data_IF_904104266235
#
_entry.id   IF_904104266235
#
_cell.length_a   1.000
_cell.length_b   1.000
_cell.length_c   1.000
_cell.angle_alpha   90.00
_cell.angle_beta   90.00
_cell.angle_gamma   90.00
#
_symmetry.space_group_name_H-M   'P 1'
#
loop_
_entity.id
_entity.type
_entity.pdbx_description
1 polymer ?
#
# COMPACT_ATOMS: atom_id res chain seq x y z
N UNK A 1 -2.29 15.42 -34.67
CA UNK A 1 -1.98 14.00 -33.64
C UNK A 1 -1.33 13.65 -32.97
N UNK A 2 -0.92 13.25 -31.86
CA UNK A 2 -0.39 13.00 -30.66
C UNK A 2 0.76 11.92 -30.73
N UNK A 3 1.94 12.37 -30.94
CA UNK A 3 2.89 11.15 -30.93
C UNK A 3 2.97 9.87 -29.80
N UNK A 4 1.72 9.63 -29.34
CA UNK A 4 1.20 8.54 -28.23
C UNK A 4 2.13 6.66 -28.73
N UNK A 5 1.65 6.78 -29.55
CA UNK A 5 1.64 5.06 -30.13
C UNK A 5 3.10 5.23 -30.99
N UNK A 6 3.95 4.21 -30.09
CA UNK A 6 5.26 3.58 -30.94
C UNK A 6 5.12 2.53 -31.29
N UNK A 7 5.44 2.20 -32.26
CA UNK A 7 5.63 0.66 -33.02
C UNK A 7 7.21 0.02 -32.91
N UNK A 8 7.68 -1.20 -32.50
CA UNK A 8 8.32 -1.98 -32.29
C UNK A 8 8.39 -3.04 -33.28
N UNK A 9 8.98 -3.07 -34.26
CA UNK A 9 9.45 -4.44 -34.77
C UNK A 9 10.31 -5.45 -34.37
N UNK A 10 10.17 -6.51 -34.03
CA UNK A 10 10.74 -7.80 -33.36
C UNK A 10 10.56 -8.65 -34.70
N UNK A 11 11.55 -9.83 -34.42
CA UNK A 11 11.55 -10.84 -35.49
C UNK A 11 10.14 -11.45 -35.57
N UNK A 12 9.47 -11.62 -36.70
CA UNK A 12 8.07 -11.50 -37.59
C UNK A 12 7.15 -11.14 -36.92
N UNK A 13 7.46 -10.20 -35.71
CA UNK A 13 6.19 -9.54 -34.89
C UNK A 13 6.46 -7.70 -35.34
N UNK A 14 5.39 -7.44 -35.40
CA UNK A 14 4.64 -5.91 -35.19
C UNK A 14 4.30 -5.75 -33.57
N UNK A 15 4.61 -5.02 -32.98
CA UNK A 15 4.13 -4.60 -31.53
C UNK A 15 4.12 -2.71 -31.38
N UNK A 16 2.63 -2.46 -31.17
CA UNK A 16 2.27 -1.45 -31.48
C UNK A 16 2.30 -1.09 -29.84
N UNK A 17 2.83 0.13 -29.15
CA UNK A 17 2.87 0.48 -28.14
C UNK A 17 1.82 1.59 -27.74
N UNK A 18 1.23 2.12 -27.35
CA UNK A 18 -0.10 3.33 -27.19
C UNK A 18 0.08 3.38 -25.55
N UNK A 19 1.28 4.46 -25.43
CA UNK A 19 1.44 5.39 -24.27
C UNK A 19 0.21 6.37 -23.73
N UNK A 20 -0.33 6.43 -22.52
CA UNK A 20 -1.54 6.53 -21.89
C UNK A 20 -0.91 7.65 -20.52
N UNK A 21 -1.41 9.11 -20.83
CA UNK A 21 -1.47 9.55 -19.73
C UNK A 21 -2.46 9.74 -18.87
N UNK A 22 -1.79 8.59 -17.73
CA UNK A 22 -3.15 8.10 -16.83
C UNK A 22 -4.06 9.44 -16.06
N UNK A 23 -5.20 9.21 -16.58
CA UNK A 23 -6.56 9.65 -16.02
C UNK A 23 -6.71 11.28 -17.01
N UNK A 24 -6.88 10.94 -18.14
CA UNK A 24 -7.19 11.96 -19.44
C UNK A 24 -8.45 10.95 -19.92
N UNK A 25 -9.89 12.04 -20.00
CA UNK A 25 -10.65 11.46 -20.94
C UNK A 25 -10.03 11.47 -22.39
N UNK A 26 -9.01 12.50 -23.09
CA UNK A 26 -8.65 12.03 -24.25
C UNK A 26 -7.70 10.83 -24.70
N UNK A 27 -7.47 10.39 -23.41
CA UNK A 27 -6.45 9.50 -23.59
C UNK A 27 -7.50 8.19 -23.78
N UNK A 28 -8.73 8.21 -23.08
CA UNK A 28 -9.87 6.90 -22.99
C UNK A 28 -9.84 7.00 -24.59
N UNK A 29 -10.85 7.78 -25.19
CA UNK A 29 -10.87 8.23 -26.32
C UNK A 29 -9.66 7.85 -27.71
N UNK A 30 -8.64 8.30 -27.31
CA UNK A 30 -7.54 7.69 -28.27
C UNK A 30 -7.19 6.25 -28.41
N UNK A 31 -7.55 5.66 -27.27
CA UNK A 31 -6.82 4.24 -27.14
C UNK A 31 -8.26 3.63 -27.58
N UNK A 32 -9.17 3.66 -27.71
CA UNK A 32 -10.38 3.54 -28.59
C UNK A 32 -9.93 3.34 -30.08
N UNK A 33 -10.27 4.96 -30.36
CA UNK A 33 -9.54 4.68 -31.90
C UNK A 33 -8.02 4.57 -32.53
N UNK A 34 -7.53 4.28 -31.46
CA UNK A 34 -6.35 3.22 -32.08
C UNK A 34 -6.47 1.93 -32.33
N UNK A 35 -7.48 1.06 -31.34
CA UNK A 35 -7.76 -0.28 -31.88
C UNK A 35 -8.58 -0.14 -33.08
N UNK A 36 -9.45 0.24 -32.86
CA UNK A 36 -10.35 0.68 -34.03
C UNK A 36 -9.50 0.54 -34.88
N UNK A 37 -9.01 1.27 -35.12
CA UNK A 37 -8.32 1.66 -37.02
C UNK A 37 -6.99 0.47 -36.77
N UNK A 38 -6.35 -0.09 -36.27
CA UNK A 38 -5.35 -0.69 -36.27
C UNK A 38 -5.89 -2.33 -36.84
N UNK A 39 -7.39 -2.38 -36.06
CA UNK A 39 -7.80 -3.98 -35.63
C UNK A 39 -6.53 -5.10 -35.38
N UNK A 40 -5.78 -4.87 -34.41
CA UNK A 40 -4.49 -6.02 -34.00
C UNK A 40 -5.46 -7.50 -33.83
N UNK A 41 -4.38 -8.07 -33.76
CA UNK A 41 -4.76 -9.73 -33.70
C UNK A 41 -5.13 -9.76 -32.35
N UNK A 42 -4.40 -8.98 -31.27
CA UNK A 42 -4.31 -9.00 -30.13
C UNK A 42 -4.17 -8.16 -29.48
N UNK A 43 -4.89 -7.81 -27.81
CA UNK A 43 -4.93 -6.11 -27.31
C UNK A 43 -3.65 -6.70 -25.61
N UNK A 44 -2.95 -5.93 -25.33
CA UNK A 44 -2.27 -6.36 -24.24
C UNK A 44 -2.45 -5.16 -23.48
N UNK A 45 -2.83 -5.33 -21.70
CA UNK A 45 -3.23 -4.43 -20.92
C UNK A 45 -2.50 -4.16 -19.88
N UNK A 46 -1.94 -3.48 -19.59
CA UNK A 46 -1.66 -2.99 -17.98
C UNK A 46 -2.74 -2.78 -17.18
N UNK A 47 -3.08 -3.73 -16.43
CA UNK A 47 -4.10 -3.56 -15.36
C UNK A 47 -3.81 -5.79 -15.16
N UNK A 48 -3.89 -6.19 -14.18
CA UNK A 48 -3.75 -7.12 -13.73
C UNK A 48 -5.68 -7.94 -13.22
N UNK A 49 -5.96 -8.98 -13.22
CA UNK A 49 -7.17 -9.30 -13.31
C UNK A 49 -7.94 -9.23 -12.30
N UNK A 50 -7.57 -9.06 -10.44
CA UNK A 50 -7.80 -8.83 -9.27
C UNK A 50 -8.52 -7.18 -9.68
N UNK A 51 -7.64 -6.29 -10.24
CA UNK A 51 -7.63 -5.00 -10.57
C UNK A 51 -8.67 -4.47 -11.31
N UNK A 52 -8.69 -4.88 -12.53
CA UNK A 52 -10.11 -5.32 -13.61
C UNK A 52 -11.60 -5.28 -12.76
N UNK A 53 -11.33 -6.70 -12.54
CA UNK A 53 -12.27 -7.29 -11.42
C UNK A 53 -12.84 -5.72 -10.23
N UNK A 54 -12.06 -5.28 -10.05
CA UNK A 54 -12.55 -4.15 -8.90
C UNK A 54 -12.86 -3.14 -10.01
N UNK A 55 -12.45 -2.78 -10.74
CA UNK A 55 -13.10 -1.89 -11.76
C UNK A 55 -14.34 -2.09 -12.29
N UNK A 56 -14.66 -3.60 -12.87
CA UNK A 56 -15.98 -3.34 -13.38
C UNK A 56 -16.86 -3.66 -12.15
N UNK A 57 -16.23 -4.36 -11.37
CA UNK A 57 -17.73 -4.93 -10.46
C UNK A 57 -18.30 -3.57 -9.84
N UNK A 58 -17.53 -2.47 -9.79
CA UNK A 58 -18.07 -1.25 -8.83
C UNK A 58 -17.92 -1.29 -7.15
N UNK A 59 -17.56 -2.42 -7.30
CA UNK A 59 -17.54 -3.03 -5.53
C UNK A 59 -17.15 -1.71 -5.07
N UNK A 60 -17.59 -0.98 -4.36
CA UNK A 60 -17.32 -0.21 -3.42
C UNK A 60 -17.28 -0.86 -1.87
N UNK A 61 -16.41 0.38 -1.28
CA UNK A 61 -16.33 0.13 0.11
C UNK A 61 -17.39 -1.03 0.85
N UNK A 62 -18.45 -0.60 0.56
CA UNK A 62 -19.45 -1.86 0.60
C UNK A 62 -19.22 -3.52 1.06
N UNK A 63 -18.26 -3.82 0.55
CA UNK A 63 -17.86 -5.02 0.91
C UNK A 63 -16.87 -5.79 1.34
N UNK A 64 -15.95 -4.77 2.00
CA UNK A 64 -15.27 -4.96 3.00
C UNK A 64 -15.25 -5.23 4.71
N UNK A 65 -15.27 -6.54 4.34
CA UNK A 65 -15.27 -7.19 6.05
C UNK A 65 -14.02 -6.38 6.99
N UNK A 66 -14.34 -5.16 7.91
CA UNK A 66 -13.58 -4.54 8.21
C UNK A 66 -12.84 -5.85 9.44
N UNK A 67 -13.93 -7.00 10.10
CA UNK A 67 -13.23 -7.76 11.06
C UNK A 67 -12.42 -8.58 10.50
N UNK A 68 -12.00 -9.32 9.11
CA UNK A 68 -11.30 -9.82 7.98
C UNK A 68 -9.80 -9.58 8.12
N UNK A 69 -10.09 -8.00 8.04
CA UNK A 69 -8.62 -7.07 8.09
C UNK A 69 -8.45 -6.90 8.94
N UNK A 70 -8.94 -6.23 10.05
CA UNK A 70 -8.40 -6.47 11.50
C UNK A 70 -7.86 -7.74 11.64
N UNK A 71 -8.21 -9.00 11.61
CA UNK A 71 -7.43 -10.21 12.02
C UNK A 71 -6.39 -10.44 10.99
N UNK A 72 -6.93 -10.44 10.06
CA UNK A 72 -5.67 -10.96 8.90
C UNK A 72 -4.63 -9.93 8.76
N UNK A 73 -3.88 -8.89 10.06
CA UNK A 73 -2.90 -7.72 10.22
C UNK A 73 -3.23 -6.67 9.17
N UNK A 74 -4.29 -6.88 7.85
CA UNK A 74 -4.31 -6.00 7.37
C UNK A 74 -4.83 -4.42 7.31
N UNK A 75 -4.80 -4.06 8.75
CA UNK A 75 -5.32 -2.75 9.18
C UNK A 75 -4.45 -1.97 8.98
N UNK A 76 -3.28 -1.72 9.37
CA UNK A 76 -2.11 -0.35 8.53
C UNK A 76 -2.36 -0.17 7.32
N UNK A 77 -2.26 -1.35 6.58
CA UNK A 77 -2.29 -1.45 5.39
C UNK A 77 -3.37 -0.89 4.78
N UNK A 78 -5.21 -0.63 5.04
CA UNK A 78 -6.13 -0.43 5.11
C UNK A 78 -5.83 1.37 5.37
N UNK A 79 -5.73 1.20 6.17
CA UNK A 79 -5.44 2.87 6.89
C UNK A 79 -4.38 3.94 6.16
N UNK A 80 -3.32 2.69 6.12
CA UNK A 80 -2.26 3.89 4.89
C UNK A 80 -2.90 4.25 3.37
N UNK A 81 -3.85 3.39 2.88
CA UNK A 81 -3.97 3.61 1.60
C UNK A 81 -5.29 4.42 1.62
N UNK A 82 -5.94 4.53 2.80
CA UNK A 82 -7.16 5.44 3.00
C UNK A 82 -6.60 6.98 3.30
N UNK A 83 -5.61 6.91 4.20
CA UNK A 83 -4.85 8.46 4.09
C UNK A 83 -4.23 8.84 2.95
N UNK A 84 -3.49 7.76 1.99
CA UNK A 84 -3.43 8.00 0.52
C UNK A 84 -3.82 8.14 -0.25
N UNK A 85 -5.23 7.87 -0.20
CA UNK A 85 -6.13 8.51 -0.78
C UNK A 85 -6.75 9.45 -0.84
N UNK A 86 -7.36 9.93 0.49
CA UNK A 86 -7.35 11.64 0.78
C UNK A 86 -6.31 11.91 0.35
N UNK A 87 -5.20 12.04 0.29
CA UNK A 87 -3.90 13.05 0.13
C UNK A 87 -3.64 12.76 -1.50
N UNK A 88 -4.42 12.27 -2.20
CA UNK A 88 -4.40 12.42 -3.96
C UNK A 88 -5.80 12.63 -4.36
N UNK A 89 -6.87 12.93 -3.36
CA UNK A 89 -8.22 13.55 -3.71
C UNK A 89 -8.35 15.18 -3.27
N UNK A 90 -7.51 15.41 -2.64
CA UNK A 90 -7.19 17.03 -1.72
C UNK A 90 -6.48 17.68 -2.73
N UNK A 91 -5.48 17.07 -3.41
CA UNK A 91 -4.61 17.66 -4.39
C UNK A 91 -5.02 17.80 -5.74
N UNK A 92 -5.99 17.18 -5.77
CA UNK A 92 -7.18 17.33 -7.34
C UNK A 92 -7.01 16.66 -7.87
N UNK A 93 -6.05 15.38 -8.09
CA UNK A 93 -6.01 14.89 -9.32
C UNK A 93 -7.37 13.93 -9.70
N UNK A 94 -8.21 14.81 -8.93
CA UNK A 94 -9.54 14.45 -10.31
C UNK A 94 -9.59 14.49 -11.63
N UNK A 95 -8.72 14.01 -11.90
CA UNK A 95 -9.16 14.27 -13.62
C UNK A 95 -10.30 13.75 -14.20
N UNK A 96 -11.36 13.97 -13.50
CA UNK A 96 -12.28 13.24 -14.20
C UNK A 96 -13.03 11.64 -14.86
N UNK A 97 -11.57 11.23 -14.86
CA UNK A 97 -11.55 9.33 -15.01
C UNK A 97 -10.41 8.97 -13.70
N UNK A 98 -11.38 7.53 -13.53
CA UNK A 98 -10.82 6.57 -12.43
C UNK A 98 -9.31 6.24 -13.25
N UNK A 99 -8.27 6.32 -12.39
CA UNK A 99 -7.07 5.61 -12.59
C UNK A 99 -7.35 4.57 -13.39
N UNK A 100 -6.92 3.45 -14.44
CA UNK A 100 -7.07 2.31 -14.94
C UNK A 100 -8.77 2.67 -15.76
N UNK A 101 -9.16 4.13 -15.99
CA UNK A 101 -10.63 3.82 -16.89
C UNK A 101 -9.65 2.80 -18.56
N UNK A 102 -8.31 3.82 -18.91
CA UNK A 102 -7.72 3.77 -20.58
C UNK A 102 -7.56 2.29 -20.68
N UNK A 103 -7.12 1.34 -19.31
CA UNK A 103 -7.30 -0.20 -19.35
C UNK A 103 -8.52 -0.63 -19.67
N UNK A 104 -9.67 -0.44 -19.08
CA UNK A 104 -10.90 -0.61 -19.07
C UNK A 104 -11.54 -0.58 -20.54
N UNK A 105 -11.59 0.13 -20.78
CA UNK A 105 -11.76 0.93 -22.06
C UNK A 105 -11.10 0.26 -23.04
N UNK A 106 -9.73 -0.13 -23.49
CA UNK A 106 -8.84 -1.19 -23.93
C UNK A 106 -9.48 -2.69 -24.46
N UNK A 107 -9.95 -2.74 -23.23
CA UNK A 107 -10.83 -4.53 -22.63
C UNK A 107 -12.42 -4.35 -23.43
N UNK A 108 -12.80 -2.99 -22.78
CA UNK A 108 -13.88 -2.97 -23.76
C UNK A 108 -13.89 -2.97 -25.17
N UNK A 109 -13.27 -2.10 -25.85
CA UNK A 109 -12.91 -2.07 -27.09
C UNK A 109 -12.74 -2.94 -28.16
N UNK A 110 -11.64 -3.93 -27.30
CA UNK A 110 -11.38 -5.50 -27.53
C UNK A 110 -12.25 -6.30 -27.85
N UNK A 111 -13.33 -6.54 -26.61
CA UNK A 111 -14.52 -7.28 -27.04
C UNK A 111 -15.01 -6.68 -27.88
N UNK A 112 -15.95 -5.42 -27.86
CA UNK A 112 -16.24 -4.76 -28.73
C UNK A 112 -16.13 -5.19 -29.92
N UNK A 113 -14.71 -5.57 -30.56
CA UNK A 113 -14.33 -5.88 -31.33
C UNK A 113 -13.93 -7.30 -31.79
N UNK A 114 -14.49 -8.18 -30.78
CA UNK A 114 -13.88 -9.61 -30.89
C UNK A 114 -12.50 -9.78 -31.30
N UNK A 115 -11.46 -9.25 -30.20
CA UNK A 115 -10.30 -9.27 -30.43
C UNK A 115 -9.89 -9.95 -29.15
N UNK A 116 -8.79 -11.22 -29.22
CA UNK A 116 -8.86 -11.58 -27.60
C UNK A 116 -7.86 -10.32 -27.15
N UNK A 117 -8.00 -10.55 -25.72
CA UNK A 117 -6.66 -9.14 -24.80
C UNK A 117 -6.56 -10.34 -23.80
N UNK A 118 -5.15 -10.05 -23.08
CA UNK A 118 -4.88 -10.11 -22.00
C UNK A 118 -4.20 -9.13 -21.08
N UNK A 119 -3.97 -9.29 -19.66
CA UNK A 119 -3.53 -8.71 -18.59
C UNK A 119 -2.04 -9.17 -18.78
N UNK A 120 -1.84 -8.04 -19.02
CA UNK A 120 0.44 -8.15 -18.84
C UNK A 120 0.78 -7.17 -17.97
N UNK A 121 0.04 -6.94 -16.44
CA UNK A 121 0.68 -6.72 -15.17
C UNK A 121 0.44 -7.44 -14.35
N UNK A 122 1.76 -7.24 -13.13
CA UNK A 122 2.13 -8.08 -12.13
C UNK A 122 0.86 -7.48 -11.47
N UNK A 123 0.37 -8.62 -9.87
CA UNK A 123 -0.33 -8.75 -9.16
C UNK A 123 -0.19 -7.28 -7.89
N UNK A 124 -1.04 -6.26 -8.02
CA UNK A 124 -0.75 -4.91 -7.66
C UNK A 124 -0.32 -5.23 -6.28
N UNK A 125 -0.78 -6.22 -5.02
CA UNK A 125 -0.37 -6.56 -3.83
C UNK A 125 0.75 -6.64 -3.50
N UNK A 126 1.67 -8.07 -4.65
CA UNK A 126 2.73 -8.65 -5.27
C UNK A 126 3.92 -7.42 -5.16
N UNK A 127 3.44 -6.19 -5.97
CA UNK A 127 4.53 -5.33 -6.57
C UNK A 127 4.70 -4.25 -5.25
N UNK A 128 3.51 -4.26 -4.54
CA UNK A 128 3.47 -3.17 -3.63
C UNK A 128 4.26 -3.61 -2.43
N UNK A 129 4.42 -4.86 -2.36
CA UNK A 129 4.91 -5.58 -1.12
C UNK A 129 6.60 -5.75 -1.45
N UNK A 130 6.47 -6.00 -2.35
CA UNK A 130 8.21 -6.60 -2.74
C UNK A 130 8.54 -4.97 -2.82
N UNK A 131 8.12 -3.92 -3.31
CA UNK A 131 8.42 -2.39 -2.99
C UNK A 131 8.94 -2.38 -1.70
N UNK A 132 8.28 -2.68 -0.39
CA UNK A 132 8.19 -2.68 0.74
C UNK A 132 9.32 -3.78 1.38
N UNK A 133 9.13 -4.91 1.04
CA UNK A 133 10.22 -5.46 1.26
C UNK A 133 11.61 -5.37 0.89
N UNK A 134 11.70 -4.66 -0.40
CA UNK A 134 12.99 -4.48 -0.81
C UNK A 134 13.67 -3.01 -0.23
N UNK A 135 12.68 -1.89 0.00
CA UNK A 135 12.97 -0.98 1.01
C UNK A 135 13.38 -1.15 2.32
N UNK A 136 14.74 -0.91 2.32
CA UNK A 136 15.64 -1.42 3.77
C UNK A 136 15.11 -0.44 4.61
N UNK A 137 15.41 -0.84 5.93
CA UNK A 137 15.14 -0.13 6.86
C UNK A 137 15.51 1.55 7.21
N UNK A 138 16.52 2.04 6.50
CA UNK A 138 16.82 3.60 6.00
C UNK A 138 15.54 4.42 4.87
N UNK A 139 15.64 3.15 4.00
CA UNK A 139 14.46 3.98 3.05
C UNK A 139 13.28 3.58 3.37
N UNK A 140 12.30 3.41 4.78
CA UNK A 140 11.52 3.34 5.27
C UNK A 140 11.10 3.97 6.37
N UNK A 141 12.46 4.76 6.92
CA UNK A 141 12.56 5.78 7.57
C UNK A 141 12.71 7.55 6.92
N UNK A 142 12.89 7.60 5.94
CA UNK A 142 13.19 8.00 4.98
C UNK A 142 11.55 8.47 4.11
N UNK A 143 11.20 7.15 3.53
CA UNK A 143 9.35 7.48 3.72
C UNK A 143 8.32 7.90 4.96
N UNK A 144 8.95 7.47 6.22
CA UNK A 144 8.34 7.89 7.36
C UNK A 144 8.73 9.56 7.12
N UNK A 145 9.77 10.06 7.44
CA UNK A 145 10.08 11.42 7.82
C UNK A 145 9.99 12.45 6.71
N UNK A 146 9.78 12.01 5.09
CA UNK A 146 8.71 12.80 4.01
C UNK A 146 7.66 12.70 4.46
N UNK A 147 6.42 11.71 4.75
CA UNK A 147 5.13 11.50 4.93
C UNK A 147 4.89 12.45 6.05
N UNK A 148 5.88 12.38 7.56
CA UNK A 148 5.70 13.43 8.61
C UNK A 148 6.06 14.78 7.99
N UNK A 149 6.86 15.14 7.18
CA UNK A 149 7.07 16.90 6.75
C UNK A 149 5.88 17.09 5.87
N UNK A 150 5.19 16.12 5.31
CA UNK A 150 4.33 16.58 4.20
C UNK A 150 2.79 16.79 5.30
N UNK A 151 2.57 16.20 6.32
CA UNK A 151 1.60 16.73 7.43
C UNK A 151 1.81 17.90 8.31
N UNK A 152 3.11 18.19 8.43
CA UNK A 152 3.63 19.46 8.95
C UNK A 152 3.80 20.64 8.01
N UNK A 153 4.04 20.78 6.77
CA UNK A 153 4.71 21.12 5.94
C UNK A 153 2.58 21.94 5.36
N UNK A 154 1.81 22.96 6.05
CA UNK A 154 0.80 23.48 5.54
C UNK A 154 0.91 24.60 4.27
N UNK A 155 2.08 24.36 3.57
CA UNK A 155 1.82 24.84 2.18
C UNK A 155 0.72 24.65 1.43
N UNK A 156 -0.13 25.60 1.07
CA UNK A 156 -0.73 25.63 0.29
C UNK A 156 -0.20 26.05 -0.65
N UNK A 157 -0.72 24.52 -1.59
CA UNK A 157 -0.06 24.97 -3.11
C UNK A 157 -0.97 25.87 -3.60
N UNK A 158 -0.18 27.20 -4.06
CA UNK A 158 -1.14 28.09 -4.98
C UNK A 158 -1.59 27.57 -6.65
N UNK A 159 -2.60 28.53 -6.69
CA UNK A 159 -3.17 27.93 -8.14
C UNK A 159 -1.97 27.85 -9.55
N UNK A 160 -0.98 28.63 -8.90
CA UNK A 160 0.03 28.78 -10.37
C UNK A 160 1.09 27.76 -9.83
N UNK A 161 1.12 27.06 -8.51
CA UNK A 161 2.29 26.00 -7.95
C UNK A 161 1.84 24.80 -8.78
N UNK A 162 0.07 24.31 -8.31
CA UNK A 162 -0.84 23.40 -9.10
C UNK A 162 -0.42 23.67 -10.44
N UNK A 163 -0.54 24.29 -11.10
CA UNK A 163 -0.35 24.54 -13.05
C UNK A 163 0.93 24.75 -13.37
N UNK A 164 2.17 24.91 -12.96
CA UNK A 164 3.46 24.36 -12.67
C UNK A 164 3.43 22.61 -12.25
N UNK A 165 2.96 21.99 -11.48
CA UNK A 165 2.60 20.38 -11.66
C UNK A 165 2.21 19.80 -12.61
N UNK A 166 1.06 20.89 -13.41
CA UNK A 166 0.05 19.98 -14.31
C UNK A 166 0.92 19.75 -15.63
N UNK A 167 2.67 20.51 -15.88
CA UNK A 167 3.47 20.40 -16.79
C UNK A 167 3.71 18.83 -16.85
N UNK A 168 3.92 18.12 -17.73
CA UNK A 168 4.93 16.92 -18.15
C UNK A 168 6.05 16.87 -17.53
N UNK A 169 6.99 18.38 -17.62
CA UNK A 169 8.21 18.05 -16.94
C UNK A 169 8.54 18.60 -15.56
N UNK A 170 7.24 18.86 -14.68
CA UNK A 170 7.27 19.18 -13.34
C UNK A 170 7.12 17.61 -12.57
N UNK A 171 5.92 16.68 -13.22
CA UNK A 171 5.90 14.94 -12.77
C UNK A 171 7.00 15.04 -12.89
N UNK A 172 7.80 14.36 -14.07
CA UNK A 172 9.02 13.98 -14.21
C UNK A 172 10.13 14.13 -14.03
N UNK A 173 10.30 15.75 -13.57
CA UNK A 173 11.26 16.07 -12.38
C UNK A 173 10.78 15.71 -10.87
N UNK A 174 9.75 15.62 -10.51
CA UNK A 174 9.52 15.42 -9.07
C UNK A 174 9.20 13.61 -9.39
N UNK A 175 9.22 12.70 -9.86
CA UNK A 175 9.30 11.50 -10.27
C UNK A 175 10.78 11.07 -10.20
N UNK A 176 11.78 11.68 -11.33
CA UNK A 176 13.10 11.67 -11.19
C UNK A 176 13.72 11.70 -9.68
N UNK A 177 13.44 12.75 -9.43
CA UNK A 177 13.87 13.03 -7.67
C UNK A 177 13.42 12.34 -6.36
N UNK A 178 12.23 11.75 -6.09
CA UNK A 178 11.71 10.49 -6.22
C UNK A 178 12.44 9.15 -6.12
N UNK A 179 12.71 9.02 -7.48
CA UNK A 179 13.45 8.11 -7.75
C UNK A 179 14.83 7.84 -7.53
N UNK A 180 15.32 9.19 -6.99
CA UNK A 180 16.95 9.30 -6.43
C UNK A 180 16.97 8.94 -4.93
N UNK A 181 15.81 9.81 -4.47
CA UNK A 181 15.70 9.46 -2.85
C UNK A 181 15.31 8.20 -2.09
N UNK A 182 14.50 7.03 -3.35
CA UNK A 182 14.07 6.09 -3.16
C UNK A 182 13.96 5.30 -4.17
N UNK A 183 15.57 4.87 -4.61
CA UNK A 183 16.20 4.33 -5.83
C UNK A 183 15.56 2.96 -5.65
N UNK A 184 15.22 2.33 -4.39
CA UNK A 184 14.83 0.51 -4.64
C UNK A 184 13.38 0.69 -4.75
N UNK A 185 12.78 1.63 -4.79
CA UNK A 185 11.52 1.63 -4.70
C UNK A 185 10.66 2.03 -6.28
N UNK A 186 11.97 2.59 -6.65
CA UNK A 186 12.21 2.87 -8.40
C UNK A 186 12.30 1.84 -9.21
N UNK A 187 13.31 0.54 -8.76
CA UNK A 187 13.78 -0.18 -9.12
C UNK A 187 12.34 -1.52 -9.28
N UNK A 188 11.60 -1.44 -8.15
CA UNK A 188 10.53 -2.80 -8.23
C UNK A 188 9.07 -1.63 -8.78
N UNK A 189 8.64 -0.67 -8.68
CA UNK A 189 7.82 0.07 -9.36
C UNK A 189 7.85 0.02 -10.70
N UNK A 190 9.22 0.76 -11.19
CA UNK A 190 9.43 1.12 -12.49
C UNK A 190 10.57 -0.29 -13.32
N UNK A 191 11.27 -0.36 -12.72
CA UNK A 191 12.21 -1.10 -13.68
C UNK A 191 11.94 -2.42 -13.61
N UNK A 192 11.43 -3.18 -12.45
CA UNK A 192 10.68 -4.49 -12.60
C UNK A 192 9.88 -4.90 -13.02
N UNK A 193 8.88 -3.71 -12.94
CA UNK A 193 7.64 -3.45 -14.03
C UNK A 193 7.69 -3.17 -15.41
N UNK A 194 8.48 -2.71 -15.68
CA UNK A 194 8.48 -2.79 -17.17
C UNK A 194 9.43 -3.93 -17.91
N UNK A 195 10.14 -4.57 -17.19
CA UNK A 195 10.72 -6.11 -17.20
C UNK A 195 9.20 -6.87 -17.11
N UNK A 196 8.48 -7.03 -16.43
CA UNK A 196 7.17 -7.75 -16.59
C UNK A 196 6.77 -7.50 -17.34
N UNK A 197 6.05 -6.23 -17.92
CA UNK A 197 5.02 -5.90 -18.13
C UNK A 197 6.02 -6.26 -20.38
N UNK A 198 6.71 -6.19 -20.52
CA UNK A 198 7.34 -6.21 -21.50
C UNK A 198 7.74 -7.68 -21.81
N UNK A 199 7.66 -8.52 -21.10
CA UNK A 199 8.28 -10.04 -21.15
C UNK A 199 6.79 -10.40 -21.30
N UNK A 200 5.39 -10.00 -20.54
CA UNK A 200 4.43 -10.50 -21.04
C UNK A 200 3.71 -10.00 -22.50
N UNK A 201 4.25 -8.60 -22.62
CA UNK A 201 3.91 -8.18 -24.30
C UNK A 201 4.30 -9.29 -25.16
N UNK A 202 5.82 -9.29 -24.89
CA UNK A 202 6.75 -10.33 -25.98
C UNK A 202 5.92 -11.57 -25.61
N UNK A 203 5.21 -12.41 -24.87
CA UNK A 203 5.55 -13.79 -25.15
C UNK A 203 3.59 -13.60 -25.30
N UNK A 204 2.93 -12.42 -25.54
CA UNK A 204 1.27 -12.88 -26.05
C UNK A 204 1.65 -13.17 -27.03
N UNK A 205 -0.07 -13.39 -27.56
CA UNK A 205 -0.12 -14.22 -29.15
C UNK A 205 -0.66 -13.11 -30.22
N UNK A 206 -0.03 -13.55 -31.54
CA UNK A 206 -0.74 -12.35 -32.44
C UNK A 206 0.77 -12.22 -33.22
N UNK A 207 0.28 -12.14 -34.26
CA UNK A 207 1.87 -10.74 -35.04
C UNK A 207 2.06 -9.42 -35.30
N UNK A 208 0.35 -9.06 -34.52
CA UNK A 208 0.21 -7.58 -34.83
C UNK A 208 -0.27 -6.92 -33.47
N UNK A 209 0.20 -7.38 -32.44
CA UNK A 209 -0.56 -6.83 -30.91
C UNK A 209 -0.51 -5.38 -31.10
N UNK A 210 -1.31 -5.13 -30.29
CA UNK A 210 -1.29 -3.27 -29.45
C UNK A 210 -1.46 -3.62 -28.03
N UNK A 211 -0.37 -2.98 -27.41
CA UNK A 211 -0.07 -2.79 -25.82
C UNK A 211 -0.19 -1.63 -25.22
N UNK A 212 -1.64 -1.64 -24.16
CA UNK A 212 -1.99 -0.13 -23.72
C UNK A 212 -1.31 -0.32 -22.34
N UNK A 213 -0.77 0.71 -22.17
CA UNK A 213 0.22 1.00 -21.16
C UNK A 213 0.54 2.36 -20.39
N UNK A 214 0.95 2.72 -19.33
CA UNK A 214 1.14 4.06 -18.82
C UNK A 214 2.03 4.81 -19.69
N UNK A 215 1.94 5.94 -19.92
CA UNK A 215 3.48 6.76 -20.83
C UNK A 215 4.88 6.44 -20.01
N UNK A 216 4.87 6.53 -18.70
CA UNK A 216 6.29 6.30 -18.12
C UNK A 216 6.92 5.22 -18.39
N UNK A 217 5.87 3.99 -18.88
CA UNK A 217 6.59 2.50 -18.90
C UNK A 217 6.97 2.62 -20.36
N UNK A 218 6.95 3.22 -21.41
CA UNK A 218 7.04 3.13 -22.44
C UNK A 218 8.27 2.68 -22.45
N UNK A 219 9.20 3.98 -22.26
CA UNK A 219 10.32 3.58 -22.73
C UNK A 219 11.31 2.49 -22.33
N UNK A 220 11.38 2.36 -21.12
CA UNK A 220 11.26 0.99 -20.47
C UNK A 220 10.90 -0.70 -20.69
N UNK A 221 9.41 -0.77 -21.27
CA UNK A 221 9.15 -1.22 -22.14
C UNK A 221 10.09 -1.98 -23.51
N UNK A 222 10.00 -1.26 -24.30
CA UNK A 222 10.69 -1.11 -25.41
C UNK A 222 12.37 -1.64 -25.16
N UNK A 223 12.89 -1.07 -24.38
CA UNK A 223 14.41 -1.34 -24.52
C UNK A 223 14.58 -3.00 -24.17
N UNK A 224 13.34 -3.07 -23.01
CA UNK A 224 13.47 -4.60 -22.61
C UNK A 224 12.86 -5.49 -23.50
N UNK A 225 11.70 -5.17 -24.43
CA UNK A 225 11.60 -6.16 -25.58
C UNK A 225 12.66 -5.97 -26.77
N UNK A 226 13.24 -5.32 -26.98
CA UNK A 226 14.48 -5.13 -27.88
C UNK A 226 15.46 -6.49 -27.38
N UNK A 227 16.47 -6.50 -26.10
CA UNK A 227 16.61 -7.30 -25.20
C UNK A 227 16.30 -8.33 -25.33
N UNK A 228 15.08 -9.29 -25.06
CA UNK A 228 13.92 -10.35 -25.26
C UNK A 228 14.40 -10.41 -27.01
N UNK A 229 14.21 -9.77 -27.76
CA UNK A 229 14.28 -10.21 -29.23
C UNK A 229 15.66 -10.67 -29.52
N UNK A 230 16.44 -9.85 -28.79
CA UNK A 230 17.95 -10.29 -28.77
C UNK A 230 18.76 -11.14 -27.80
N UNK A 231 18.00 -12.17 -27.42
CA UNK A 231 18.26 -12.99 -26.70
C UNK A 231 18.90 -12.81 -25.74
N UNK A 232 18.90 -11.04 -25.40
CA UNK A 232 20.44 -10.72 -23.84
C UNK A 232 19.51 -11.29 -22.87
N UNK A 233 17.83 -11.40 -22.74
CA UNK A 233 17.60 -10.94 -21.38
C UNK A 233 16.52 -12.70 -21.78
N UNK A 234 16.29 -13.07 -20.88
CA UNK A 234 15.72 -14.36 -20.45
C UNK A 234 13.93 -13.79 -19.90
N UNK A 235 12.68 -14.65 -20.68
CA UNK A 235 11.82 -14.27 -20.50
C UNK A 235 11.09 -15.24 -19.23
N UNK A 236 11.94 -15.57 -18.27
CA UNK A 236 11.73 -15.71 -16.75
C UNK A 236 11.42 -15.02 -15.84
N UNK A 237 10.24 -14.66 -15.03
CA UNK A 237 9.85 -14.00 -14.78
C UNK A 237 9.67 -14.03 -12.69
N UNK A 238 10.35 -15.43 -12.48
CA UNK A 238 9.88 -16.41 -11.42
C UNK A 238 10.71 -15.27 -10.05
N UNK A 239 11.89 -14.46 -10.50
CA UNK A 239 12.65 -13.69 -9.62
C UNK A 239 11.75 -12.50 -9.33
N UNK A 240 10.94 -12.16 -9.93
CA UNK A 240 9.66 -10.61 -9.78
C UNK A 240 8.41 -11.11 -9.60
N UNK A 241 7.74 -12.24 -10.04
CA UNK A 241 6.37 -12.56 -10.01
C UNK A 241 6.36 -13.28 -8.52
N UNK A 242 7.50 -13.15 -7.53
CA UNK A 242 6.54 -13.37 -5.87
C UNK A 242 7.21 -12.51 -4.75
N UNK A 243 6.63 -12.22 -4.07
CA UNK A 243 7.62 -11.74 -2.71
C UNK A 243 8.65 -12.34 -2.18
N UNK A 244 10.26 -11.86 -2.09
CA UNK A 244 11.22 -12.05 -1.51
C UNK A 244 10.71 -13.03 -0.37
N UNK A 245 11.04 -14.21 0.29
CA UNK A 245 11.33 -14.58 1.40
C UNK A 245 11.21 -13.84 2.58
N UNK A 246 10.60 -13.44 3.58
CA UNK A 246 11.22 -13.12 4.93
C UNK A 246 12.75 -13.56 5.27
N UNK A 247 13.44 -13.19 5.51
CA UNK A 247 14.87 -13.24 6.66
C UNK A 247 14.50 -13.99 7.39
N UNK A 248 15.15 -15.17 7.80
CA UNK A 248 15.24 -15.98 9.12
C UNK A 248 15.54 -15.50 10.43
N UNK A 249 16.61 -14.28 10.23
CA UNK A 249 16.15 -12.83 11.76
C UNK A 249 15.34 -11.85 11.74
N UNK A 250 14.13 -11.83 10.83
CA UNK A 250 12.50 -11.37 10.70
C UNK A 250 11.65 -11.69 11.02
N UNK A 251 12.16 -13.39 11.14
CA UNK A 251 11.10 -14.32 11.82
C UNK A 251 11.49 -14.82 13.36
N UNK A 252 12.42 -13.83 13.63
CA UNK A 252 13.01 -14.25 15.17
C UNK A 252 12.79 -13.15 16.24
N UNK A 253 13.01 -12.11 15.24
CA UNK A 253 12.82 -10.42 15.58
C UNK A 253 11.75 -10.15 16.16
N UNK A 254 10.48 -10.84 16.20
CA UNK A 254 8.91 -10.45 16.91
C UNK A 254 9.36 -10.74 18.09
N UNK A 255 10.04 -12.05 18.70
CA UNK A 255 10.25 -13.03 19.77
C UNK A 255 11.20 -12.61 20.54
N UNK A 256 12.46 -11.46 20.36
CA UNK A 256 13.60 -10.83 20.89
C UNK A 256 12.57 -10.30 22.02
N UNK A 257 12.20 -9.29 21.82
CA UNK A 257 11.08 -8.14 23.10
C UNK A 257 10.65 -9.13 23.94
N UNK A 258 9.68 -9.93 23.85
CA UNK A 258 9.45 -11.05 24.67
C UNK A 258 10.10 -11.67 25.34
N UNK A 259 11.18 -12.10 24.79
CA UNK A 259 12.12 -13.03 25.32
C UNK A 259 13.00 -12.05 26.32
N UNK A 260 13.49 -11.18 26.49
CA UNK A 260 13.72 -9.87 26.89
C UNK A 260 12.96 -9.34 28.41
N UNK A 261 11.80 -9.38 27.95
CA UNK A 261 10.92 -9.10 29.28
C UNK A 261 10.49 -9.89 29.88
N UNK A 262 10.30 -11.21 29.57
CA UNK A 262 10.37 -12.53 29.88
C UNK A 262 11.72 -12.80 31.16
N UNK A 263 12.60 -12.58 30.25
CA UNK A 263 14.32 -13.06 31.19
C UNK A 263 13.99 -12.01 32.41
N UNK A 264 13.68 -10.65 32.11
CA UNK A 264 14.07 -9.61 33.04
C UNK A 264 13.02 -9.84 34.16
N UNK A 265 11.63 -10.25 33.85
CA UNK A 265 10.84 -10.77 35.02
C UNK A 265 11.59 -11.99 35.86
N UNK A 266 11.79 -12.78 35.23
CA UNK A 266 12.10 -13.89 35.95
C UNK A 266 13.76 -13.61 36.50
N UNK A 267 14.52 -12.85 36.40
CA UNK A 267 16.03 -12.58 37.04
C UNK A 267 15.37 -11.39 37.91
N UNK A 268 14.00 -10.63 37.96
CA UNK A 268 13.57 -10.02 39.05
C UNK A 268 13.04 -10.73 40.70
N UNK A 269 12.68 -11.99 40.19
CA UNK A 269 11.71 -13.08 40.91
C UNK A 269 13.09 -13.50 41.62
N UNK A 270 14.08 -14.04 40.76
CA UNK A 270 15.34 -15.08 41.47
C UNK A 270 16.64 -13.85 42.02
N UNK A 271 16.46 -12.46 42.01
CA UNK A 271 17.20 -11.56 42.37
C UNK A 271 16.89 -10.89 43.78
N UNK A 272 15.34 -10.29 43.73
CA UNK A 272 14.79 -9.73 44.55
C UNK A 272 13.43 -10.24 45.38
N UNK A 273 13.63 -11.47 45.27
CA UNK A 273 12.04 -12.54 45.31
C UNK A 273 10.84 -12.03 45.13
N UNK A 274 9.81 -12.70 45.54
CA UNK A 274 8.69 -12.42 44.95
C UNK A 274 8.25 -11.25 45.17
N UNK A 275 8.35 -10.10 46.14
CA UNK A 275 7.69 -9.14 45.89
C UNK A 275 8.49 -8.07 45.12
N UNK A 276 9.74 -8.01 45.01
CA UNK A 276 10.11 -7.45 43.52
C UNK A 276 9.77 -8.04 42.38
N UNK A 277 10.11 -9.02 42.45
CA UNK A 277 9.49 -9.61 41.22
C UNK A 277 7.83 -9.38 40.59
N UNK A 278 6.79 -9.16 41.99
CA UNK A 278 5.37 -8.67 41.74
C UNK A 278 5.04 -6.99 41.01
N UNK A 279 6.10 -6.54 41.89
CA UNK A 279 6.55 -4.91 41.32
C UNK A 279 7.04 -4.73 40.16
N UNK A 280 7.71 -5.40 39.77
CA UNK A 280 8.17 -5.43 38.43
C UNK A 280 6.79 -5.79 37.31
N UNK A 281 6.09 -6.94 37.58
CA UNK A 281 4.91 -7.06 36.61
C UNK A 281 4.40 -5.99 37.03
N UNK A 282 3.69 -5.56 38.07
CA UNK A 282 3.02 -4.23 38.16
C UNK A 282 3.17 -3.32 37.22
N UNK A 283 4.35 -2.86 37.57
CA UNK A 283 4.93 -1.75 36.69
C UNK A 283 5.10 -1.90 35.06
N UNK A 284 4.91 -3.05 34.55
CA UNK A 284 5.17 -3.80 33.56
C UNK A 284 3.58 -3.76 32.69
N UNK A 285 2.92 -3.92 33.66
CA UNK A 285 1.18 -4.24 33.28
C UNK A 285 0.64 -2.67 33.09
N UNK A 286 0.99 -1.76 33.85
CA UNK A 286 0.33 -0.55 34.43
C UNK A 286 1.30 0.54 33.43
N UNK A 287 2.37 0.25 32.98
CA UNK A 287 2.62 1.42 32.13
C UNK A 287 2.81 1.51 30.78
N UNK A 288 2.18 -0.44 30.06
CA UNK A 288 1.84 -0.90 28.92
C UNK A 288 0.50 -0.81 28.89
N UNK A 289 -0.13 -1.44 29.61
CA UNK A 289 -1.62 -0.59 30.00
C UNK A 289 -2.12 0.23 29.57
N UNK A 290 -2.09 1.49 30.26
CA UNK A 290 -2.36 2.50 30.68
C UNK A 290 -1.90 3.90 29.13
N UNK A 291 -0.58 3.64 28.64
CA UNK A 291 -0.55 4.28 27.79
C UNK A 291 -1.39 3.68 26.36
N UNK A 292 -1.72 2.20 26.08
CA UNK A 292 -2.56 1.17 25.11
C UNK A 292 -4.00 1.89 25.44
N UNK A 293 -4.47 2.32 26.75
CA UNK A 293 -5.61 2.87 27.50
C UNK A 293 -5.65 4.55 27.06
N UNK A 294 -4.89 5.33 26.95
CA UNK A 294 -4.39 6.72 26.34
C UNK A 294 -5.07 7.08 24.86
N UNK A 295 -4.16 5.67 24.22
CA UNK A 295 -3.97 5.96 22.84
C UNK A 295 -5.10 5.24 22.55
N UNK A 296 -5.93 4.63 22.85
CA UNK A 296 -7.53 4.36 22.67
C UNK A 296 -8.49 5.11 23.31
N UNK A 297 -8.14 6.37 24.00
CA UNK A 297 -8.64 7.35 24.53
C UNK A 297 -8.89 8.45 23.63
N UNK A 298 -7.43 8.81 22.92
CA UNK A 298 -7.26 9.78 21.91
C UNK A 298 -7.91 9.58 20.81
N UNK A 299 -8.14 8.14 20.93
CA UNK A 299 -8.80 7.66 19.23
C UNK A 299 -10.52 7.86 19.46
N UNK A 300 -10.74 8.26 20.89
CA UNK A 300 -12.48 8.26 21.33
C UNK A 300 -12.99 7.15 21.58
N UNK A 301 -12.53 5.88 21.50
CA UNK A 301 -12.99 4.24 21.57
C UNK A 301 -14.31 4.15 22.48
N UNK A 302 -14.64 3.31 22.75
CA UNK A 302 -16.29 2.89 23.51
C UNK A 302 -15.14 3.33 24.93
N UNK A 303 -15.73 2.88 25.83
CA UNK A 303 -15.15 2.63 27.48
C UNK A 303 -14.79 1.75 27.42
N UNK A 304 -15.40 0.40 26.77
CA UNK A 304 -15.18 -1.17 27.38
C UNK A 304 -14.06 -1.39 26.13
N UNK A 305 -13.76 -0.63 24.79
CA UNK A 305 -12.69 -0.45 24.43
C UNK A 305 -11.53 -0.05 25.07
N UNK A 306 -11.91 1.10 26.02
CA UNK A 306 -10.29 1.61 26.85
C UNK A 306 -9.75 0.75 27.71
N UNK A 307 -10.89 0.00 28.41
CA UNK A 307 -10.51 -0.99 29.05
C UNK A 307 -9.79 -2.22 28.61
N UNK A 308 -10.65 -2.84 28.18
CA UNK A 308 -10.04 -3.93 26.94
C UNK A 308 -8.36 -3.40 26.38
N UNK A 309 -8.60 -2.70 26.02
CA UNK A 309 -7.06 -1.97 25.40
C UNK A 309 -5.97 -1.72 26.84
N UNK A 310 -6.08 -1.63 28.31
CA UNK A 310 -5.63 -1.64 29.12
C UNK A 310 -5.12 -2.99 29.72
N UNK A 311 -5.91 -3.86 29.33
CA UNK A 311 -5.74 -5.02 30.50
C UNK A 311 -5.47 -6.09 29.11
N UNK A 312 -5.41 -5.72 27.93
CA UNK A 312 -4.93 -6.59 26.99
C UNK A 312 -3.44 -6.16 26.74
N UNK A 313 -2.86 -5.11 26.79
CA UNK A 313 -1.76 -4.82 26.66
C UNK A 313 -0.22 -5.33 26.64
N UNK A 314 -0.45 -5.40 28.10
CA UNK A 314 0.62 -6.17 29.11
C UNK A 314 0.91 -7.94 28.23
N UNK A 315 -0.03 -8.37 28.06
CA UNK A 315 -0.21 -9.90 27.29
C UNK A 315 0.29 -9.80 25.61
N UNK A 316 -0.47 -8.75 25.39
CA UNK A 316 -0.52 -9.05 23.59
C UNK A 316 1.33 -8.00 23.22
N UNK A 317 1.52 -7.27 24.09
CA UNK A 317 2.93 -7.29 23.71
C UNK A 317 4.34 -8.03 23.79
N UNK A 318 3.57 -8.77 24.52
CA UNK A 318 4.18 -10.29 24.75
C UNK A 318 4.31 -11.37 23.91
N UNK A 319 3.20 -11.03 23.15
CA UNK A 319 2.71 -12.09 21.99
C UNK A 319 2.99 -11.13 20.38
N UNK A 320 4.20 -11.65 19.54
CA UNK A 320 4.26 -11.21 18.27
C UNK A 320 3.31 -11.72 17.18
N UNK A 321 2.11 -12.61 17.73
CA UNK A 321 0.99 -12.82 16.63
C UNK A 321 -0.35 -12.06 17.00
N UNK A 322 -0.73 -11.74 18.43
CA UNK A 322 -1.51 -10.65 18.81
C UNK A 322 -1.05 -9.39 19.03
N UNK A 323 -1.39 -8.24 18.86
CA UNK A 323 -0.98 -6.72 18.88
C UNK A 323 -2.37 -6.52 19.66
N UNK A 324 -2.69 -5.48 20.53
CA UNK A 324 -3.57 -4.97 20.98
C UNK A 324 -4.45 -3.86 20.49
N UNK A 325 -4.14 -3.63 19.54
CA UNK A 325 -4.87 -3.08 18.39
C UNK A 325 -5.65 -4.04 17.85
N UNK A 326 -5.32 -5.34 17.93
CA UNK A 326 -6.30 -5.86 17.14
C UNK A 326 -7.66 -6.33 17.94
N UNK A 327 -7.45 -6.13 19.71
CA UNK A 327 -7.92 -6.93 20.51
C UNK A 327 -9.20 -4.99 20.33
N UNK A 328 -8.36 -4.45 20.81
CA UNK A 328 -9.21 -2.72 20.69
C UNK A 328 -10.19 -2.31 19.64
N UNK A 329 -9.46 -2.82 18.21
CA UNK A 329 -10.33 -2.59 16.73
C UNK A 329 -10.91 -3.37 16.71
N UNK A 330 -11.14 -4.72 17.18
CA UNK A 330 -12.24 -5.83 17.26
C UNK A 330 -13.58 -5.67 18.05
N UNK A 331 -13.15 -4.92 19.42
CA UNK A 331 -13.91 -5.07 20.33
C UNK A 331 -14.70 -3.95 19.75
N UNK A 332 -14.06 -2.71 18.99
CA UNK A 332 -14.39 -1.50 18.94
C UNK A 332 -15.47 -1.72 17.68
N UNK A 333 -15.42 -3.02 16.79
CA UNK A 333 -16.12 -2.76 15.63
C UNK A 333 -17.12 -3.71 15.96
N UNK A 334 -17.13 -4.56 17.07
CA UNK A 334 -18.31 -5.21 17.71
C UNK A 334 -19.59 -4.18 18.34
N UNK A 335 -18.69 -3.16 19.35
CA UNK A 335 -19.45 -1.85 20.05
C UNK A 335 -20.20 -1.28 19.01
N UNK A 336 -19.32 -0.59 18.01
CA UNK A 336 -19.64 0.23 16.73
C UNK A 336 -19.76 -0.03 15.48
N UNK A 337 -20.59 -1.10 15.40
CA UNK A 337 -20.67 -1.66 13.61
C UNK A 337 -20.97 -0.86 12.57
N UNK A 338 -19.53 -1.00 11.60
CA UNK A 338 -20.23 -0.31 10.60
C UNK A 338 -21.17 -0.37 9.75
N UNK A 339 -22.27 0.98 9.23
CA UNK A 339 -23.22 0.05 8.51
C UNK A 339 -22.85 0.50 7.21
N UNK A 340 -23.79 0.16 6.02
CA UNK A 340 -23.55 0.33 5.06
C UNK A 340 -23.30 2.23 4.55
N UNK A 341 -24.01 2.89 5.02
CA UNK A 341 -23.52 4.49 5.10
C UNK A 341 -22.48 4.56 5.10
N UNK A 342 -21.38 4.00 6.26
CA UNK A 342 -19.74 4.30 6.59
C UNK A 342 -19.23 3.97 5.15
N UNK A 343 -19.37 3.25 4.69
CA UNK A 343 -18.91 2.37 3.80
C UNK A 343 -18.97 3.16 2.05
N UNK A 344 -19.93 4.20 1.98
CA UNK A 344 -20.80 4.89 1.15
C UNK A 344 -20.27 6.79 0.86
N UNK A 345 -20.39 6.96 2.12
CA UNK A 345 -19.31 8.35 2.53
C UNK A 345 -17.98 8.52 2.57
N UNK A 346 -17.19 7.39 2.68
CA UNK A 346 -16.14 6.84 2.80
C UNK A 346 -14.92 8.00 2.26
N UNK A 347 -14.77 7.83 0.84
CA UNK A 347 -14.49 9.03 -0.03
C UNK A 347 -14.56 10.31 0.47
N UNK A 348 -15.64 11.13 1.13
CA UNK A 348 -15.31 11.88 1.79
C UNK A 348 -15.20 12.45 3.38
N UNK A 349 -15.65 11.37 3.77
CA UNK A 349 -15.09 11.49 5.51
C UNK A 349 -13.19 11.41 5.35
N UNK A 350 -12.83 10.60 4.29
CA UNK A 350 -11.66 10.28 5.02
C UNK A 350 -11.03 12.08 4.81
N UNK A 351 -11.71 12.80 4.05
CA UNK A 351 -10.95 14.12 3.58
C UNK A 351 -11.02 15.05 5.14
N UNK A 352 -11.21 14.66 5.59
CA UNK A 352 -11.60 15.61 6.74
C UNK A 352 -10.95 14.99 8.22
N UNK A 353 -10.29 15.20 8.95
CA UNK A 353 -9.48 14.92 10.53
C UNK A 353 -10.99 14.14 11.11
N UNK A 354 -11.68 15.13 11.26
CA UNK A 354 -13.30 15.16 11.63
C UNK A 354 -13.78 14.16 11.01
N UNK A 355 -13.85 13.76 9.79
CA UNK A 355 -14.40 12.50 9.03
C UNK A 355 -13.74 11.41 9.43
N UNK A 356 -12.71 11.36 9.71
CA UNK A 356 -11.82 9.70 10.13
C UNK A 356 -12.71 9.84 11.74
N UNK A 357 -12.59 10.31 12.47
CA UNK A 357 -13.01 10.11 13.71
C UNK A 357 -14.33 9.95 14.05
N UNK A 358 -15.57 10.39 13.04
CA UNK A 358 -16.98 10.29 12.73
C UNK A 358 -17.10 8.80 11.60
N UNK A 359 -16.47 8.42 11.01
CA UNK A 359 -17.20 7.27 10.23
C UNK A 359 -16.37 6.29 10.57
N UNK A 360 -17.28 5.40 11.04
CA UNK A 360 -17.14 4.11 12.41
C UNK A 360 -15.99 3.21 11.35
N UNK A 361 -16.15 3.18 10.36
CA UNK A 361 -15.21 2.48 9.32
C UNK A 361 -13.56 2.72 9.97
N UNK A 362 -13.23 4.04 9.45
CA UNK A 362 -12.08 5.02 9.94
C UNK A 362 -12.17 4.82 11.55
N UNK A 363 -12.51 5.22 12.42
CA UNK A 363 -12.87 5.25 13.76
C UNK A 363 -12.16 3.88 14.29
N UNK A 364 -12.66 2.91 13.78
CA UNK A 364 -11.99 1.27 14.20
C UNK A 364 -10.86 1.45 13.77
N UNK A 365 -10.08 1.67 12.77
CA UNK A 365 -8.67 1.88 11.82
C UNK A 365 -8.05 2.76 13.33
N UNK A 366 -8.17 3.67 13.71
CA UNK A 366 -7.42 4.89 14.28
C UNK A 366 -7.29 4.27 15.77
N UNK A 367 -8.63 3.62 16.49
CA UNK A 367 -8.63 2.90 17.88
C UNK A 367 -7.54 1.51 17.74
N UNK A 368 -7.54 0.99 16.82
CA UNK A 368 -6.67 -0.21 15.93
C UNK A 368 -5.18 0.39 16.26
N UNK A 369 -4.66 1.61 15.51
CA UNK A 369 -3.72 2.23 15.24
C UNK A 369 -3.07 3.01 16.72
N UNK A 370 -3.83 3.86 17.28
CA UNK A 370 -3.75 4.35 18.65
C UNK A 370 -3.21 3.88 19.70
N UNK A 371 -4.11 2.40 20.06
CA UNK A 371 -3.62 1.48 20.93
C UNK A 371 -2.31 1.20 20.77
N UNK A 372 -2.14 0.40 19.33
CA UNK A 372 -0.80 -0.10 18.78
C UNK A 372 -0.12 1.02 19.34
N UNK A 373 0.50 1.59 19.03
CA UNK A 373 1.01 3.07 19.32
C UNK A 373 1.65 3.10 20.96
N UNK A 374 -0.09 3.16 21.76
CA UNK A 374 0.23 3.28 23.11
C UNK A 374 1.17 2.47 23.59
N UNK A 375 0.77 0.82 23.07
CA UNK A 375 1.64 -0.20 23.74
C UNK A 375 2.83 -0.18 23.13
N UNK A 376 2.81 -0.10 22.21
CA UNK A 376 5.07 -0.02 21.75
C UNK A 376 5.69 0.77 22.48
N UNK A 377 4.68 2.34 22.60
CA UNK A 377 5.79 3.19 23.73
C UNK A 377 6.02 2.53 24.77
N UNK A 378 4.80 2.09 25.51
CA UNK A 378 4.59 1.29 26.75
C UNK A 378 5.51 0.45 26.51
N UNK A 379 6.16 -0.44 25.89
CA UNK A 379 6.90 -1.51 26.02
C UNK A 379 8.25 -0.76 25.68
N UNK A 380 8.24 0.25 25.07
CA UNK A 380 9.78 0.87 25.10
C UNK A 380 10.06 1.67 27.06
N UNK A 381 8.87 2.23 27.25
CA UNK A 381 8.89 2.92 28.72
C UNK A 381 8.99 1.97 29.48
N UNK A 382 8.50 1.04 29.83
CA UNK A 382 8.56 -0.13 30.55
C UNK A 382 9.95 -0.60 30.85
N UNK A 383 10.41 -0.64 29.80
CA UNK A 383 11.77 -1.83 29.89
C UNK A 383 13.04 -1.69 30.93
N UNK A 384 13.00 -0.19 31.17
CA UNK A 384 14.10 0.53 31.80
C UNK A 384 14.07 0.12 33.60
N UNK A 385 11.96 0.59 33.43
CA UNK A 385 11.73 -0.26 34.78
C UNK A 385 11.59 -2.00 35.47
N UNK A 386 12.01 -2.48 34.19
CA UNK A 386 12.43 -3.95 34.43
C UNK A 386 14.24 -4.15 35.00
N UNK A 387 14.45 -3.39 34.49
CA UNK A 387 16.18 -3.61 35.38
C UNK A 387 15.93 -3.91 36.96
N UNK A 388 16.09 -4.98 37.70
CA UNK A 388 16.81 -4.61 38.78
C UNK A 388 17.53 -2.87 39.59
N UNK A 389 16.82 -2.57 40.21
CA UNK A 389 17.58 -1.40 40.84
C UNK A 389 18.65 -1.74 41.64
N UNK A 390 20.20 -1.88 41.36
CA UNK A 390 20.74 -2.17 42.32
C UNK A 390 20.80 -1.57 44.10
N UNK A 391 20.47 -2.20 44.86
CA UNK A 391 20.47 -2.06 46.36
C UNK A 391 21.96 -1.22 46.58
#
# INVERSE_FOLDING_TARGET
>A
MSQTATTVQLQGREITIIGTAHVSRGSVDEVCAHIEAQKPDHVCVEIDAARYNSLISGAGWSQLNIYQVIRSRKGFLLLGNLVLSSFQKRIGMDLGVKPGEEMRAAIEAAKANQIPFSFCDRDIQTTLKRAWVKTGFWGKNKLLAALLSSVFSREKFDAEEIEKLKQTSAVESMMAELAEYLPSVKHVLIDERDRYLATRIYQSPGERPVAVVGAGHVPGIIAWLERLDRGQASTDLSDIDSVPPPKPISKLLPYVVPAVILGLIISGFVRTGWQGGFDMLLRWFLVNGTLSALGALVALAHPVTIIASFLAAPITSMNPTIGVGMVSGLMEAGLRKPRVIDFETLQDDILTVRGFFHNRLTHILLVFFFSTLGSAVGTFIALPFLFPQAV
#
